data_IF_642194513816
#
_entry.id   IF_642194513816
#
_cell.length_a   1.000
_cell.length_b   1.000
_cell.length_c   1.000
_cell.angle_alpha   90.00
_cell.angle_beta   90.00
_cell.angle_gamma   90.00
#
_symmetry.space_group_name_H-M   'P 1'
#
loop_
_entity.id
_entity.type
_entity.pdbx_description
1 polymer ?
#
# COMPACT_ATOMS: atom_id res chain seq x y z
N UNK A 1 -20.18 9.32 -5.93
CA UNK A 1 -21.71 9.42 -4.87
C UNK A 1 -23.12 9.55 -5.09
N UNK A 2 -23.54 10.50 -6.18
CA UNK A 2 -24.52 10.80 -6.89
C UNK A 2 -25.02 9.16 -7.01
N UNK A 3 -23.92 8.82 -8.29
CA UNK A 3 -24.26 7.59 -8.86
C UNK A 3 -24.72 6.46 -7.88
N UNK A 4 -23.92 6.19 -6.77
CA UNK A 4 -24.29 5.30 -5.64
C UNK A 4 -25.80 5.45 -5.10
N UNK A 5 -26.56 6.80 -4.61
CA UNK A 5 -27.54 7.07 -3.83
C UNK A 5 -28.21 6.78 -4.72
N UNK A 6 -28.67 6.99 -6.56
CA UNK A 6 -29.72 6.56 -7.71
C UNK A 6 -29.45 5.66 -8.09
N UNK A 7 -28.40 4.77 -7.55
CA UNK A 7 -28.53 3.22 -7.64
C UNK A 7 -29.10 2.80 -6.53
N UNK A 8 -29.02 2.66 -5.38
CA UNK A 8 -29.82 3.01 -3.71
C UNK A 8 -31.08 3.28 -4.09
N UNK A 9 -31.46 4.34 -4.72
CA UNK A 9 -33.16 4.26 -4.71
C UNK A 9 -33.62 3.87 -6.38
N UNK A 10 -32.70 3.68 -6.89
CA UNK A 10 -33.47 2.88 -8.68
C UNK A 10 -33.35 1.11 -8.18
N UNK A 11 -33.03 0.75 -7.13
CA UNK A 11 -33.13 -0.70 -6.31
C UNK A 11 -33.97 -0.53 -5.22
N UNK A 12 -33.85 0.18 -4.82
CA UNK A 12 -35.09 0.06 -3.50
C UNK A 12 -34.55 -0.48 -2.08
N UNK A 13 -33.13 0.20 -2.02
CA UNK A 13 -32.35 -0.53 -1.20
C UNK A 13 -32.29 0.30 -0.11
N UNK A 14 -32.19 0.15 0.90
CA UNK A 14 -32.53 0.88 2.07
C UNK A 14 -30.73 1.16 2.92
N UNK A 15 -30.08 2.44 1.92
CA UNK A 15 -28.83 2.41 1.83
C UNK A 15 -28.92 4.32 1.73
N UNK A 16 -27.79 4.82 2.97
CA UNK A 16 -27.82 6.23 2.72
C UNK A 16 -26.65 6.49 2.40
N UNK A 17 -26.20 7.21 1.16
CA UNK A 17 -24.72 7.53 1.02
C UNK A 17 -24.23 8.84 1.41
N UNK A 18 -23.14 8.68 2.26
CA UNK A 18 -23.08 10.28 2.95
C UNK A 18 -21.57 10.71 2.18
N UNK A 19 -21.26 11.80 1.87
CA UNK A 19 -20.20 12.31 1.06
C UNK A 19 -19.46 12.81 2.72
N UNK A 20 -18.02 12.56 2.70
CA UNK A 20 -17.34 13.28 4.02
C UNK A 20 -16.24 12.95 4.38
N UNK A 21 -15.31 13.38 4.86
CA UNK A 21 -13.82 13.20 5.21
C UNK A 21 -14.51 11.92 6.42
N UNK A 22 -14.55 10.79 6.34
CA UNK A 22 -13.53 9.86 7.21
C UNK A 22 -13.08 10.12 8.54
N UNK A 23 -12.03 10.76 8.05
CA UNK A 23 -10.76 11.10 9.54
C UNK A 23 -11.17 12.36 10.18
N UNK A 24 -12.41 13.28 9.73
CA UNK A 24 -12.70 14.48 10.09
C UNK A 24 -13.68 14.13 11.78
N UNK A 25 -12.94 14.81 12.47
CA UNK A 25 -14.27 14.64 13.98
C UNK A 25 -15.77 14.72 13.79
N UNK A 26 -16.50 15.50 12.35
CA UNK A 26 -17.73 15.02 11.89
C UNK A 26 -18.00 14.12 11.57
N UNK A 27 -17.66 13.12 11.23
CA UNK A 27 -17.76 11.73 11.05
C UNK A 27 -18.01 10.86 11.94
N UNK A 28 -17.59 11.17 12.90
CA UNK A 28 -18.05 10.25 14.85
C UNK A 28 -19.77 10.53 14.57
N UNK A 29 -20.44 11.79 14.25
CA UNK A 29 -22.10 11.82 14.42
C UNK A 29 -22.88 10.80 13.65
N UNK A 30 -22.11 10.18 12.62
CA UNK A 30 -22.98 9.10 11.92
C UNK A 30 -22.36 7.77 12.40
N UNK A 31 -21.50 7.51 13.53
CA UNK A 31 -21.35 6.38 13.97
C UNK A 31 -22.04 6.25 15.41
N UNK A 32 -23.29 5.28 15.69
CA UNK A 32 -23.90 5.25 16.64
C UNK A 32 -24.16 3.89 17.29
N UNK A 33 -24.30 3.86 18.29
CA UNK A 33 -24.54 2.06 19.15
C UNK A 33 -25.56 1.47 18.40
N UNK A 34 -25.78 0.20 18.53
CA UNK A 34 -26.59 -0.61 17.61
C UNK A 34 -26.42 -0.77 16.17
N UNK A 35 -24.89 -0.30 15.96
CA UNK A 35 -24.43 -0.41 14.83
C UNK A 35 -23.14 -1.10 14.41
N UNK A 36 -23.39 -2.18 13.19
CA UNK A 36 -21.97 -3.13 12.81
C UNK A 36 -20.97 -2.02 11.48
N UNK A 37 -20.33 -1.58 11.79
CA UNK A 37 -19.57 -0.60 11.33
C UNK A 37 -18.62 -1.96 10.14
N UNK A 38 -18.32 -1.94 8.78
CA UNK A 38 -17.67 -2.45 8.15
C UNK A 38 -16.55 -1.80 7.22
N UNK A 39 -15.56 -2.46 6.88
CA UNK A 39 -14.66 -1.63 6.32
C UNK A 39 -13.53 -2.65 5.64
N UNK A 40 -14.21 -2.58 4.09
CA UNK A 40 -12.95 -4.13 3.73
C UNK A 40 -12.08 -3.59 2.58
N UNK A 41 -11.89 -1.91 2.62
CA UNK A 41 -11.01 -1.21 1.99
C UNK A 41 -10.33 0.20 2.38
N UNK A 42 -10.63 0.07 3.89
CA UNK A 42 -10.69 1.35 4.62
C UNK A 42 -8.86 1.43 4.87
N UNK A 43 -8.16 2.14 4.03
CA UNK A 43 -6.64 2.02 4.18
C UNK A 43 -6.27 2.99 5.18
N UNK A 44 -5.38 2.30 6.16
CA UNK A 44 -3.87 2.80 6.48
C UNK A 44 -5.00 3.34 7.95
N UNK A 45 -4.94 4.75 8.07
CA UNK A 45 -5.35 5.98 9.01
C UNK A 45 -7.19 5.83 8.90
N UNK A 46 -7.69 5.24 8.19
CA UNK A 46 -9.01 5.00 7.85
C UNK A 46 -9.98 4.11 8.90
N UNK A 47 -8.52 2.69 8.93
CA UNK A 47 -9.32 2.20 9.74
C UNK A 47 -9.54 1.59 10.74
N UNK A 48 -8.06 2.49 11.32
CA UNK A 48 -7.72 3.01 12.63
C UNK A 48 -8.58 4.06 13.18
N UNK A 49 -9.18 4.96 12.98
CA UNK A 49 -10.07 6.06 12.77
C UNK A 49 -11.59 5.35 13.10
N UNK A 50 -12.23 4.63 12.11
CA UNK A 50 -13.36 3.85 12.28
C UNK A 50 -13.05 3.03 13.76
N UNK A 51 -12.25 2.28 13.82
CA UNK A 51 -12.18 1.27 15.11
C UNK A 51 -12.07 2.60 16.47
N UNK A 52 -11.60 3.35 16.89
CA UNK A 52 -11.44 4.65 17.23
C UNK A 52 -12.75 5.15 17.75
N UNK A 53 -13.21 5.22 16.67
CA UNK A 53 -14.54 6.06 17.01
C UNK A 53 -15.51 5.21 16.94
N UNK A 54 -15.80 3.98 16.69
CA UNK A 54 -16.09 2.70 16.97
C UNK A 54 -16.15 2.73 18.56
N UNK A 55 -15.32 2.32 18.79
CA UNK A 55 -15.02 2.22 20.66
C UNK A 55 -15.59 3.50 21.32
N UNK A 56 -15.37 4.40 20.76
CA UNK A 56 -15.71 5.64 21.63
C UNK A 56 -17.45 5.61 21.38
N UNK A 57 -18.17 5.20 20.52
CA UNK A 57 -19.33 5.14 20.41
C UNK A 57 -20.05 3.73 21.07
N UNK A 58 -18.98 3.06 21.16
CA UNK A 58 -19.69 1.81 22.06
C UNK A 58 -20.24 0.99 20.80
N UNK A 59 -20.05 0.90 19.13
CA UNK A 59 -20.76 0.18 18.24
C UNK A 59 -20.76 -1.53 18.92
N UNK A 60 -22.18 -1.79 18.79
CA UNK A 60 -21.88 -3.47 18.58
C UNK A 60 -20.87 -4.71 17.77
N UNK A 61 -20.77 -4.34 16.63
CA UNK A 61 -19.73 -4.61 15.53
C UNK A 61 -18.90 -4.29 14.76
N UNK A 62 -17.84 -4.93 14.64
CA UNK A 62 -16.66 -4.37 13.21
C UNK A 62 -16.48 -5.82 13.03
N UNK A 63 -16.10 -5.13 11.49
CA UNK A 63 -15.96 -5.62 10.46
C UNK A 63 -14.74 -5.08 9.11
N UNK A 64 -13.39 -5.11 9.63
CA UNK A 64 -12.26 -5.16 8.91
C UNK A 64 -11.48 -5.90 8.21
N UNK A 65 -11.44 -5.53 6.89
CA UNK A 65 -10.10 -5.90 6.00
C UNK A 65 -8.94 -5.08 5.65
N UNK A 66 -8.13 -4.87 6.82
CA UNK A 66 -6.85 -3.86 6.92
C UNK A 66 -6.12 -3.77 6.34
N UNK A 67 -5.79 -2.99 5.10
CA UNK A 67 -4.87 -2.84 4.49
C UNK A 67 -4.10 -1.11 4.15
N UNK A 68 -2.83 -1.31 3.02
CA UNK A 68 -2.33 -0.13 2.99
C UNK A 68 -1.94 0.71 4.22
N UNK A 69 -0.72 -0.02 5.30
CA UNK A 69 -0.96 0.27 6.64
C UNK A 69 0.08 2.28 6.16
N UNK A 70 0.76 1.92 5.31
CA UNK A 70 1.47 2.85 4.93
C UNK A 70 0.71 4.52 4.63
N UNK A 71 -0.58 4.49 4.42
CA UNK A 71 -1.64 5.23 4.03
C UNK A 71 -1.60 6.13 5.70
N UNK A 72 -1.03 6.17 6.46
CA UNK A 72 -1.04 7.31 7.28
C UNK A 72 -0.22 8.29 7.18
N UNK A 73 -0.63 9.32 7.72
CA UNK A 73 0.43 10.74 8.74
C UNK A 73 1.23 10.73 9.19
N UNK A 74 1.65 9.64 10.25
CA UNK A 74 2.60 9.58 10.83
C UNK A 74 4.14 9.60 9.30
N UNK A 75 5.38 9.76 10.19
CA UNK A 75 6.21 8.85 9.15
C UNK A 75 6.98 7.92 9.91
N UNK A 76 6.30 7.44 11.26
CA UNK A 76 7.04 6.26 11.65
C UNK A 76 5.18 5.72 12.22
N UNK A 77 5.13 3.93 12.21
CA UNK A 77 4.59 3.60 12.85
C UNK A 77 4.03 4.09 14.36
N UNK A 78 3.14 4.25 14.48
CA UNK A 78 2.75 4.26 15.98
C UNK A 78 1.66 2.67 16.20
N UNK A 79 1.65 2.37 17.15
CA UNK A 79 0.78 1.30 17.51
C UNK A 79 -0.32 1.72 18.79
N UNK A 80 -1.45 1.31 18.20
CA UNK A 80 -2.56 1.88 18.59
C UNK A 80 -3.08 0.79 19.52
N UNK A 81 -2.90 -0.58 20.33
CA UNK A 81 -2.75 -0.92 21.52
C UNK A 81 -1.86 -0.57 22.43
N UNK A 82 -2.14 -0.74 23.94
CA UNK A 82 -1.37 -0.79 24.66
C UNK A 82 0.23 -1.73 24.51
N UNK A 83 0.20 -2.50 24.21
CA UNK A 83 1.46 -3.77 23.62
C UNK A 83 1.72 -3.20 22.88
N UNK A 84 1.53 -2.65 21.42
CA UNK A 84 1.96 -2.72 20.49
C UNK A 84 2.97 -1.34 20.80
N UNK A 85 2.69 -0.22 21.94
CA UNK A 85 3.53 1.13 21.90
C UNK A 85 4.39 0.40 22.69
N UNK A 86 4.41 -0.42 23.32
CA UNK A 86 6.25 -0.91 23.90
C UNK A 86 6.52 -1.49 23.65
N UNK A 87 5.95 -1.72 21.93
CA UNK A 87 7.21 -3.00 21.04
C UNK A 87 8.26 -1.98 20.85
N UNK A 88 9.57 -2.86 21.03
CA UNK A 88 10.96 -2.10 20.48
C UNK A 88 11.33 -2.29 18.82
N UNK A 89 9.92 -2.88 17.98
CA UNK A 89 9.91 -2.74 16.53
C UNK A 89 9.65 -1.37 16.40
N UNK A 90 10.75 -0.18 15.30
CA UNK A 90 10.47 1.07 14.69
C UNK A 90 10.68 0.45 13.29
N UNK A 91 9.16 0.58 12.50
CA UNK A 91 8.67 0.86 11.37
C UNK A 91 8.58 1.92 10.86
N UNK A 92 9.76 2.46 9.80
CA UNK A 92 9.13 3.77 8.91
C UNK A 92 7.72 3.41 7.98
N UNK A 93 7.20 4.72 7.62
CA UNK A 93 6.33 4.37 6.62
C UNK A 93 6.55 3.78 5.04
N UNK A 94 7.95 3.77 5.06
CA UNK A 94 8.73 3.25 4.15
C UNK A 94 8.40 1.07 4.70
N UNK A 95 8.78 1.04 5.42
CA UNK A 95 8.49 -0.33 5.75
C UNK A 95 6.86 -1.08 6.00
N UNK A 96 6.04 0.23 6.02
CA UNK A 96 4.50 -0.36 6.06
C UNK A 96 4.25 -0.50 5.13
N UNK A 97 4.98 -0.49 3.61
CA UNK A 97 4.51 -1.20 2.59
C UNK A 97 5.15 -2.29 2.12
N UNK A 98 6.01 -2.67 2.70
CA UNK A 98 6.58 -3.97 2.38
C UNK A 98 5.41 -5.28 2.43
N UNK A 99 3.99 -5.52 3.32
CA UNK A 99 3.17 -6.16 2.89
C UNK A 99 2.29 -6.00 1.92
N UNK A 100 2.33 -4.60 0.98
CA UNK A 100 1.63 -4.39 0.14
C UNK A 100 2.65 -4.78 -1.37
N UNK A 101 3.45 -5.65 -1.02
CA UNK A 101 4.96 -5.67 -2.26
C UNK A 101 4.28 -7.08 -2.84
N UNK A 102 3.59 -7.87 -1.87
CA UNK A 102 3.43 -9.36 -2.05
C UNK A 102 2.27 -8.93 -3.46
N UNK A 103 2.89 -10.09 -4.65
CA UNK A 103 2.10 -9.95 -6.00
C UNK A 103 2.10 -11.77 -6.43
N UNK A 104 0.84 -11.70 -6.63
CA UNK A 104 0.25 -12.95 -6.58
C UNK A 104 -0.58 -13.04 -7.91
N UNK A 105 -0.69 -12.58 -8.08
CA UNK A 105 -1.63 -12.14 -9.93
C UNK A 105 -1.57 -11.95 -11.00
N UNK A 106 0.02 -11.81 -11.00
CA UNK A 106 0.74 -11.30 -12.27
C UNK A 106 0.94 -12.37 -13.35
N UNK A 107 -0.21 -12.27 -14.71
CA UNK A 107 0.70 -13.28 -15.21
C UNK A 107 2.22 -12.81 -15.87
N UNK A 108 2.10 -14.16 -16.74
CA UNK A 108 4.17 -13.88 -17.02
C UNK A 108 4.52 -12.68 -17.60
N UNK A 109 3.42 -12.39 -19.28
CA UNK A 109 3.74 -10.97 -19.56
C UNK A 109 3.51 -9.76 -18.86
N UNK A 110 2.93 -9.76 -17.83
CA UNK A 110 2.82 -8.59 -16.59
C UNK A 110 4.67 -8.63 -15.85
N UNK A 111 4.99 -9.81 -15.57
CA UNK A 111 6.15 -10.13 -15.50
C UNK A 111 7.18 -9.64 -16.05
N UNK A 112 7.79 -10.18 -17.05
CA UNK A 112 8.25 -9.61 -18.12
C UNK A 112 8.58 -7.69 -18.20
N UNK A 113 7.37 -7.65 -18.53
CA UNK A 113 7.20 -6.05 -18.37
C UNK A 113 7.43 -5.13 -17.55
N UNK A 114 7.58 -5.74 -16.08
CA UNK A 114 7.74 -5.40 -15.29
C UNK A 114 9.07 -5.30 -14.65
N UNK A 115 10.27 -6.74 -14.95
CA UNK A 115 11.44 -6.48 -15.01
C UNK A 115 11.66 -5.77 -16.48
N UNK A 116 11.47 -5.32 -17.47
CA UNK A 116 11.73 -4.67 -18.25
C UNK A 116 12.39 -3.37 -17.93
N UNK A 117 10.65 -2.80 -17.34
CA UNK A 117 11.08 -1.31 -16.62
C UNK A 117 11.70 -0.88 -15.33
N UNK A 118 11.60 -2.08 -14.63
CA UNK A 118 13.01 -1.90 -13.71
C UNK A 118 14.20 -2.13 -13.62
N UNK A 119 14.93 -2.42 -14.68
CA UNK A 119 16.00 -2.79 -15.51
C UNK A 119 16.35 -0.95 -16.27
N UNK A 120 15.03 -0.68 -16.54
CA UNK A 120 15.34 0.59 -17.75
C UNK A 120 15.69 1.79 -16.61
N UNK A 121 14.83 1.41 -15.37
CA UNK A 121 14.82 2.32 -14.48
C UNK A 121 16.09 2.64 -13.84
N UNK A 122 16.75 1.26 -13.26
CA UNK A 122 17.99 1.36 -12.78
C UNK A 122 19.21 1.62 -13.43
N UNK A 123 18.77 1.88 -15.17
CA UNK A 123 19.77 2.06 -15.62
C UNK A 123 19.89 3.68 -16.06
N UNK A 124 18.60 4.18 -16.12
CA UNK A 124 19.09 5.77 -16.35
C UNK A 124 19.16 6.19 -14.74
N UNK A 125 18.96 5.53 -13.47
CA UNK A 125 19.59 5.54 -12.53
C UNK A 125 20.62 5.91 -12.39
N UNK A 126 21.51 4.81 -12.89
CA UNK A 126 22.88 4.53 -13.04
C UNK A 126 23.46 5.67 -13.85
N UNK A 127 22.66 5.98 -15.10
CA UNK A 127 23.15 6.99 -15.88
C UNK A 127 23.43 8.51 -15.38
N UNK A 128 22.04 9.04 -14.81
CA UNK A 128 21.74 10.39 -14.20
C UNK A 128 22.69 10.15 -13.17
N UNK A 129 23.15 9.47 -12.26
CA UNK A 129 24.08 9.64 -10.89
C UNK A 129 25.35 9.60 -11.52
N UNK A 130 26.16 9.27 -12.65
CA UNK A 130 27.18 9.65 -13.77
C UNK A 130 27.47 11.13 -14.11
N UNK A 131 26.11 11.30 -14.92
CA UNK A 131 26.51 12.67 -15.63
C UNK A 131 26.22 14.01 -14.41
N UNK A 132 25.67 13.48 -13.06
CA UNK A 132 24.83 14.60 -12.27
C UNK A 132 26.06 14.85 -11.21
N UNK A 133 27.32 13.54 -10.97
CA UNK A 133 27.48 13.41 -9.52
C UNK A 133 26.72 13.37 -8.54
N UNK A 134 25.55 13.50 -8.73
CA UNK A 134 24.50 13.01 -7.46
C UNK A 134 23.95 11.76 -7.22
N UNK A 135 24.07 11.27 -6.13
CA UNK A 135 24.18 10.02 -6.08
C UNK A 135 22.27 9.78 -5.37
N UNK A 136 21.30 10.70 -5.68
CA UNK A 136 20.14 10.64 -4.98
C UNK A 136 19.21 9.95 -5.42
N UNK A 137 18.71 9.19 -5.81
CA UNK A 137 17.72 8.50 -6.22
C UNK A 137 16.52 9.63 -7.12
N UNK A 138 16.59 9.31 -8.47
CA UNK A 138 15.20 10.48 -9.09
C UNK A 138 14.05 9.25 -9.40
N UNK A 139 12.72 9.72 -9.00
CA UNK A 139 11.87 8.99 -9.11
C UNK A 139 11.27 9.19 -10.64
N UNK A 140 11.40 8.51 -11.55
CA UNK A 140 11.05 8.96 -12.85
C UNK A 140 9.10 8.59 -13.01
N UNK A 141 8.14 9.17 -13.59
CA UNK A 141 6.94 9.10 -13.32
C UNK A 141 6.56 7.70 -14.08
N UNK A 142 5.22 7.58 -14.41
CA UNK A 142 4.36 6.46 -14.23
C UNK A 142 4.71 6.14 -16.15
N UNK A 143 5.08 5.13 -17.32
CA UNK A 143 5.54 5.21 -18.42
C UNK A 143 4.32 4.75 -18.83
N UNK A 144 4.02 4.54 -20.37
CA UNK A 144 3.43 3.97 -21.12
C UNK A 144 4.47 2.57 -21.48
N UNK A 145 3.12 1.40 -21.21
CA UNK A 145 3.90 0.43 -22.06
C UNK A 145 4.89 0.35 -23.70
N UNK A 146 4.04 1.51 -24.55
CA UNK A 146 4.98 1.66 -25.76
C UNK A 146 6.47 2.03 -25.15
N UNK A 147 6.47 2.97 -24.19
CA UNK A 147 8.03 3.23 -24.32
C UNK A 147 9.08 2.37 -23.48
N UNK A 148 8.57 1.38 -23.34
CA UNK A 148 9.49 0.18 -23.00
C UNK A 148 9.72 -0.35 -24.11
N UNK A 149 8.83 -0.70 -25.44
CA UNK A 149 9.10 -1.40 -26.58
C UNK A 149 10.07 -0.41 -27.59
N UNK A 150 10.29 0.81 -27.37
CA UNK A 150 10.94 1.60 -28.23
C UNK A 150 11.95 1.56 -27.87
N UNK A 151 12.98 0.89 -26.84
CA UNK A 151 13.86 0.59 -26.28
C UNK A 151 14.52 1.75 -25.21
N UNK A 152 15.91 1.48 -24.95
CA UNK A 152 16.48 1.96 -23.22
C UNK A 152 16.79 3.53 -23.61
N UNK A 153 17.34 3.46 -24.91
CA UNK A 153 17.76 5.05 -25.41
C UNK A 153 16.40 5.59 -25.46
N UNK A 154 15.35 5.57 -26.14
CA UNK A 154 14.03 6.05 -26.14
C UNK A 154 13.81 6.50 -24.65
N UNK A 155 13.76 5.53 -23.82
CA UNK A 155 13.25 5.32 -22.16
C UNK A 155 14.53 6.67 -22.08
N UNK A 156 15.64 6.58 -21.77
CA UNK A 156 16.29 7.49 -21.23
C UNK A 156 16.39 8.99 -21.49
N UNK A 157 15.71 9.09 -23.20
CA UNK A 157 15.88 10.28 -23.85
C UNK A 157 14.86 11.07 -22.97
N UNK A 158 13.48 10.10 -22.73
CA UNK A 158 12.49 10.64 -22.43
C UNK A 158 12.41 11.02 -20.93
N UNK A 159 12.89 10.50 -20.47
CA UNK A 159 13.31 10.41 -18.84
C UNK A 159 13.94 11.40 -18.62
N UNK A 160 15.09 12.04 -19.36
CA UNK A 160 15.95 12.97 -19.63
C UNK A 160 15.19 14.29 -19.46
N UNK A 161 14.57 14.21 -20.75
CA UNK A 161 13.43 15.29 -20.76
C UNK A 161 12.52 15.79 -19.91
N UNK A 162 11.79 14.71 -18.82
CA UNK A 162 10.86 14.85 -17.90
C UNK A 162 11.74 15.15 -16.53
N UNK A 163 13.08 14.91 -16.47
CA UNK A 163 14.04 15.47 -15.18
C UNK A 163 14.83 16.56 -15.55
N UNK A 164 14.54 17.09 -16.41
CA UNK A 164 15.48 18.10 -16.90
C UNK A 164 17.07 18.29 -16.95
N UNK A 165 17.41 16.61 -17.26
CA UNK A 165 18.45 16.27 -17.24
C UNK A 165 19.18 16.59 -18.91
N UNK A 166 20.34 17.03 -18.89
CA UNK A 166 21.28 16.91 -20.36
C UNK A 166 21.98 15.67 -20.15
N UNK A 167 22.22 15.04 -21.25
CA UNK A 167 22.88 13.78 -21.64
C UNK A 167 23.81 13.95 -22.88
N UNK A 168 25.27 13.85 -22.29
CA UNK A 168 25.89 13.59 -23.19
C UNK A 168 25.46 12.97 -24.67
N UNK A 169 26.31 13.59 -25.91
CA UNK A 169 26.07 12.94 -27.19
C UNK A 169 26.34 11.81 -27.56
N UNK A 170 27.71 11.54 -26.41
CA UNK A 170 27.79 10.24 -26.61
C UNK A 170 27.75 9.18 -25.81
N UNK A 171 26.18 9.11 -25.04
CA UNK A 171 26.09 8.08 -24.14
C UNK A 171 26.46 6.70 -24.70
N UNK A 172 26.93 6.14 -24.09
CA UNK A 172 26.85 3.99 -24.53
C UNK A 172 25.78 3.80 -23.99
N UNK A 173 24.33 4.08 -24.17
CA UNK A 173 23.01 3.41 -23.77
C UNK A 173 23.04 1.87 -23.26
N UNK A 174 23.98 1.15 -24.16
CA UNK A 174 24.17 -0.18 -23.79
C UNK A 174 24.94 -0.68 -22.83
N UNK A 175 26.10 0.14 -22.29
CA UNK A 175 26.63 0.00 -21.08
C UNK A 175 25.70 0.50 -19.90
N UNK A 176 25.31 1.46 -20.03
CA UNK A 176 24.02 1.61 -19.06
C UNK A 176 22.97 0.90 -18.87
N UNK A 177 22.18 0.26 -19.47
CA UNK A 177 21.30 -1.12 -19.89
C UNK A 177 21.78 -2.16 -18.75
N UNK A 178 23.09 -2.27 -19.10
CA UNK A 178 23.71 -3.30 -18.30
C UNK A 178 24.16 -3.06 -16.93
N UNK A 179 24.70 -2.23 -16.62
CA UNK A 179 24.23 -1.61 -15.31
C UNK A 179 22.86 -1.90 -14.84
N UNK A 180 22.28 -1.76 -15.07
CA UNK A 180 20.63 -1.61 -14.79
C UNK A 180 19.88 -3.16 -14.48
N UNK A 181 20.22 -3.91 -15.58
CA UNK A 181 20.34 -5.71 -15.55
C UNK A 181 21.39 -5.97 -14.42
N UNK A 182 22.73 -5.78 -14.24
CA UNK A 182 23.19 -5.98 -13.18
C UNK A 182 22.73 -5.70 -11.61
N UNK A 183 22.11 -4.11 -11.48
CA UNK A 183 21.34 -3.84 -10.24
C UNK A 183 20.23 -3.96 -10.01
N UNK A 184 19.68 -5.01 -11.10
CA UNK A 184 17.83 -5.55 -10.93
C UNK A 184 18.38 -6.72 -10.77
N UNK A 185 19.41 -7.26 -10.81
CA UNK A 185 19.60 -8.94 -9.85
C UNK A 185 19.96 -8.82 -8.40
N UNK A 186 20.31 -7.82 -8.01
CA UNK A 186 20.95 -7.38 -6.37
C UNK A 186 19.80 -6.69 -5.95
N UNK A 187 18.43 -5.99 -6.94
CA UNK A 187 17.22 -5.78 -6.34
C UNK A 187 16.65 -7.20 -5.95
N UNK A 188 16.40 -8.10 -6.79
CA UNK A 188 15.81 -9.41 -6.66
C UNK A 188 16.06 -9.90 -5.52
N UNK A 189 17.34 -10.28 -5.10
CA UNK A 189 18.30 -10.66 -4.22
C UNK A 189 17.55 -10.12 -2.64
N UNK A 190 17.82 -8.65 -2.68
CA UNK A 190 16.94 -8.16 -1.62
C UNK A 190 15.59 -8.53 -1.45
N UNK A 191 14.75 -8.31 -2.14
CA UNK A 191 13.34 -8.51 -2.38
C UNK A 191 13.16 -10.06 -1.47
N UNK A 192 13.76 -10.70 -2.21
CA UNK A 192 13.76 -12.29 -1.62
C UNK A 192 13.86 -12.59 -0.18
N UNK A 193 14.66 -11.60 0.64
CA UNK A 193 14.74 -11.25 1.86
C UNK A 193 13.62 -10.88 2.54
N UNK A 194 13.25 -9.57 1.91
CA UNK A 194 12.12 -9.31 2.08
C UNK A 194 10.61 -10.00 2.51
N UNK A 195 10.50 -11.11 1.17
CA UNK A 195 9.59 -11.91 1.46
C UNK A 195 9.31 -12.21 2.30
N UNK A 196 9.66 -12.67 3.27
CA UNK A 196 10.10 -13.61 4.58
C UNK A 196 8.92 -13.09 5.32
N UNK A 197 9.15 -11.25 5.65
CA UNK A 197 8.90 -10.47 6.38
C UNK A 197 7.52 -9.97 5.73
N UNK A 198 6.66 -9.86 4.41
CA UNK A 198 5.88 -9.84 3.92
C UNK A 198 4.79 -9.88 4.77
N UNK A 199 4.18 -11.18 4.82
CA UNK A 199 2.82 -11.74 5.70
C UNK A 199 3.14 -11.48 7.17
N UNK A 200 4.60 -12.03 8.00
CA UNK A 200 4.48 -12.01 9.12
C UNK A 200 3.55 -10.48 9.68
N UNK A 201 4.82 -9.50 8.86
CA UNK A 201 4.46 -8.06 9.00
C UNK A 201 3.09 -7.82 8.96
N UNK A 202 2.23 -8.12 8.01
CA UNK A 202 0.76 -7.97 7.93
C UNK A 202 0.01 -8.58 8.94
N UNK A 203 0.15 -9.85 9.53
CA UNK A 203 -0.45 -10.16 10.74
C UNK A 203 -0.28 -9.45 11.77
N UNK A 204 1.23 -9.43 12.16
CA UNK A 204 1.73 -7.98 13.21
C UNK A 204 0.86 -7.11 13.46
N UNK A 205 0.77 -6.20 11.80
CA UNK A 205 0.32 -4.76 11.96
C UNK A 205 -1.67 -5.22 12.04
N UNK A 206 -2.15 -6.44 12.14
CA UNK A 206 -3.34 -6.80 11.87
C UNK A 206 -3.59 -7.10 13.89
N UNK A 207 -2.72 -7.66 14.06
CA UNK A 207 -2.83 -7.95 15.58
C UNK A 207 -2.88 -6.89 16.14
N UNK A 208 -2.04 -5.88 16.19
CA UNK A 208 -2.65 -4.49 17.23
C UNK A 208 -3.22 -4.02 17.09
N UNK A 209 -4.35 -4.00 15.87
CA UNK A 209 -5.54 -3.74 16.12
C UNK A 209 -6.70 -4.67 16.47
N UNK A 210 -6.69 -6.28 16.93
CA UNK A 210 -7.34 -6.75 17.69
C UNK A 210 -6.96 -6.20 19.10
N UNK A 211 -5.89 -6.41 19.09
CA UNK A 211 -5.65 -5.88 20.96
C UNK A 211 -6.59 -4.84 20.96
N UNK A 212 -5.98 -3.87 20.42
CA UNK A 212 -7.09 -2.36 20.69
C UNK A 212 -8.05 -2.78 20.52
N UNK A 213 -8.80 -3.94 20.05
CA UNK A 213 -10.62 -3.90 20.63
C UNK A 213 -10.98 -4.69 21.21
N UNK A 214 -9.84 -5.68 21.65
CA UNK A 214 -9.70 -6.58 23.07
C UNK A 214 -9.63 -5.55 24.38
N UNK A 215 -8.76 -5.03 24.11
CA UNK A 215 -8.32 -3.81 25.64
C UNK A 215 -10.00 -3.10 25.34
N UNK A 216 -10.58 -2.81 24.80
CA UNK A 216 -12.14 -1.98 24.67
C UNK A 216 -13.07 -2.63 24.96
N UNK A 217 -12.96 -4.22 25.11
CA UNK A 217 -14.04 -5.43 25.66
C UNK A 217 -14.80 -5.67 24.96
N UNK A 218 -14.43 -5.95 23.47
CA UNK A 218 -14.83 -6.61 22.65
C UNK A 218 -13.92 -7.98 22.40
N UNK A 219 -15.09 -8.79 22.19
CA UNK A 219 -14.42 -10.45 21.34
C UNK A 219 -14.38 -10.31 20.24
N UNK A 220 -13.25 -10.69 19.53
CA UNK A 220 -12.34 -10.50 18.67
C UNK A 220 -11.83 -12.05 17.80
N UNK A 221 -12.45 -11.59 16.28
CA UNK A 221 -11.59 -12.65 15.66
C UNK A 221 -11.10 -12.78 14.08
N UNK A 222 -10.04 -13.33 14.36
CA UNK A 222 -9.23 -12.95 13.13
C UNK A 222 -9.07 -14.44 12.03
N UNK A 223 -8.97 -14.05 10.94
CA UNK A 223 -8.85 -14.89 9.91
C UNK A 223 -8.93 -14.24 8.46
N UNK A 224 -8.54 -15.55 7.83
CA UNK A 224 -9.13 -15.33 5.91
C UNK A 224 -10.36 -15.59 5.31
N UNK A 225 -10.68 -14.10 4.61
CA UNK A 225 -12.03 -14.13 4.03
C UNK A 225 -12.13 -15.15 2.80
N UNK A 226 -10.62 -14.67 1.92
CA UNK A 226 -10.49 -15.53 0.32
C UNK A 226 -9.67 -16.50 0.47
N UNK A 227 -9.05 -17.18 -0.40
CA UNK A 227 -7.91 -17.75 -0.87
C UNK A 227 -6.50 -16.64 -0.91
N UNK A 228 -5.64 -16.79 -0.60
CA UNK A 228 -4.54 -15.81 -1.05
C UNK A 228 -4.25 -15.75 -2.69
N UNK A 229 -4.67 -16.84 -3.36
CA UNK A 229 -4.33 -16.91 -5.01
C UNK A 229 -5.32 -15.06 -5.60
N UNK A 230 -6.26 -15.03 -5.00
CA UNK A 230 -7.57 -14.14 -5.22
C UNK A 230 -6.65 -12.69 -5.10
N UNK A 231 -6.42 -12.48 -3.52
CA UNK A 231 -5.63 -11.41 -3.35
C UNK A 231 -4.83 -11.80 -1.98
N UNK A 232 -3.70 -10.70 -2.10
CA UNK A 232 -2.38 -11.64 -0.50
C UNK A 232 -2.94 -10.89 0.66
N UNK A 233 -4.20 -9.93 0.12
CA UNK A 233 -5.09 -8.98 1.17
C UNK A 233 -5.86 -9.92 1.98
N UNK A 234 -5.99 -11.06 2.05
CA UNK A 234 -7.07 -11.38 2.43
C UNK A 234 -7.50 -11.83 4.39
N UNK A 235 -6.59 -11.00 4.85
CA UNK A 235 -7.30 -11.19 6.87
C UNK A 235 -8.40 -9.97 6.69
N UNK A 236 -9.13 -10.95 7.75
CA UNK A 236 -10.36 -9.67 8.04
C UNK A 236 -10.03 -10.31 9.82
N UNK A 237 -10.94 -8.84 10.52
CA UNK A 237 -10.69 -8.69 12.22
C UNK A 237 -12.30 -8.82 11.79
N UNK A 238 -12.86 -9.58 13.05
CA UNK A 238 -14.01 -9.52 13.01
C UNK A 238 -14.56 -9.20 14.79
N UNK A 239 -14.94 -8.46 15.42
CA UNK A 239 -15.53 -7.67 16.88
C UNK A 239 -16.59 -7.81 17.03
N UNK A 240 -17.08 -7.86 18.32
CA UNK A 240 -18.34 -7.90 18.61
C UNK A 240 -18.16 -7.23 20.18
N UNK A 241 -19.26 -6.55 20.65
CA UNK A 241 -19.08 -5.86 21.44
C UNK A 241 -19.87 -7.40 23.00
N UNK A 242 -18.98 -7.08 23.58
CA UNK A 242 -19.25 -8.11 24.80
C UNK A 242 -20.41 -7.51 25.95
#
# INVERSE_FOLDING_TARGET
>A
MHSGQEYADKHQLNMTFIQGDALATSASELIKANQHAIALHACGDLHVSLIQKGIDKSIDAVTLSPCCFHLTQSSVYEGVSALSKQAQIRLSKEDLRLPLQETVTAGKRTQHHREQEMQYRLGFNALQQFVTGNDNYVPVPSIKKSLLSDGFDAFCRWASEHKKLQLPDDVDFSHWLNKGKEAFVVMEKCDLVQQVFKRPLEVWLCLDRVLLLEEAGYNVRIGEFCLKEDTPRNIVIQAKKV
#
